data_IF_054795598521
#
_entry.id   IF_054795598521
#
_cell.length_a   1.000
_cell.length_b   1.000
_cell.length_c   1.000
_cell.angle_alpha   90.00
_cell.angle_beta   90.00
_cell.angle_gamma   90.00
#
_symmetry.space_group_name_H-M   'P 1'
#
loop_
_entity.id
_entity.type
_entity.pdbx_description
1 polymer ?
#
# COMPACT_ATOMS: atom_id res chain seq x y z
N UNK A 1 25.04 37.26 -92.24
CA UNK A 1 26.07 37.45 -90.99
C UNK A 1 25.10 37.33 -89.92
N UNK A 2 24.72 35.71 -89.35
CA UNK A 2 23.80 35.05 -88.31
C UNK A 2 24.46 35.26 -87.15
N UNK A 3 23.72 35.64 -86.18
CA UNK A 3 24.04 35.78 -84.67
C UNK A 3 23.47 34.46 -84.01
N UNK A 4 23.83 33.13 -83.86
CA UNK A 4 24.10 32.22 -82.77
C UNK A 4 23.71 31.89 -81.54
N UNK A 5 22.64 32.44 -80.81
CA UNK A 5 22.43 33.01 -79.42
C UNK A 5 22.10 31.05 -79.11
N UNK A 6 23.09 31.15 -78.34
CA UNK A 6 22.71 29.56 -77.45
C UNK A 6 22.20 29.70 -76.51
N UNK A 7 21.12 29.41 -76.28
CA UNK A 7 20.37 29.04 -74.76
C UNK A 7 20.97 28.10 -74.15
N UNK A 8 21.11 28.71 -72.52
CA UNK A 8 21.85 28.45 -71.46
C UNK A 8 20.61 27.51 -70.18
N UNK A 9 20.32 26.04 -70.52
CA UNK A 9 19.49 25.37 -69.67
C UNK A 9 19.88 25.76 -68.20
N UNK A 10 19.23 26.14 -67.26
CA UNK A 10 19.70 25.82 -65.57
C UNK A 10 19.12 24.39 -65.52
N UNK A 11 19.71 23.92 -64.49
CA UNK A 11 19.45 22.33 -64.13
C UNK A 11 18.57 22.95 -63.36
N UNK A 12 17.24 22.69 -63.12
CA UNK A 12 16.08 22.59 -62.00
C UNK A 12 16.73 21.51 -61.12
N UNK A 13 17.45 21.60 -60.08
CA UNK A 13 17.25 20.64 -58.80
C UNK A 13 16.66 21.08 -57.90
N UNK A 14 15.24 20.73 -57.84
CA UNK A 14 14.04 20.58 -57.01
C UNK A 14 14.55 19.47 -56.22
N UNK A 15 15.34 19.69 -55.37
CA UNK A 15 15.49 18.59 -54.19
C UNK A 15 14.09 18.57 -53.26
N UNK A 16 12.99 17.88 -53.69
CA UNK A 16 12.16 17.73 -52.95
C UNK A 16 12.62 16.89 -50.90
N UNK A 17 12.64 18.08 -50.25
CA UNK A 17 13.27 17.48 -48.60
C UNK A 17 11.86 17.23 -48.56
N UNK A 18 11.49 15.68 -48.51
CA UNK A 18 10.55 14.83 -47.60
C UNK A 18 10.74 15.14 -46.19
N UNK A 19 9.90 15.84 -45.42
CA UNK A 19 9.92 15.97 -44.20
C UNK A 19 9.10 15.14 -43.75
N UNK A 20 9.79 14.01 -43.31
CA UNK A 20 8.74 12.93 -42.93
C UNK A 20 8.05 13.68 -41.44
N UNK A 21 6.88 13.76 -41.65
CA UNK A 21 5.92 14.02 -40.69
C UNK A 21 6.42 12.85 -39.56
N UNK A 22 6.79 12.89 -38.34
CA UNK A 22 7.26 11.88 -37.20
C UNK A 22 5.87 11.87 -36.70
N UNK A 23 4.66 11.15 -36.54
CA UNK A 23 3.66 10.72 -35.93
C UNK A 23 3.89 9.93 -34.67
N UNK A 24 3.25 10.51 -33.15
CA UNK A 24 2.99 9.62 -32.24
C UNK A 24 1.80 9.46 -32.08
N UNK A 25 1.68 8.36 -31.19
CA UNK A 25 0.17 7.99 -30.49
C UNK A 25 0.63 7.70 -29.28
N UNK A 26 -0.72 8.06 -28.44
CA UNK A 26 -0.48 7.93 -27.14
C UNK A 26 -1.91 7.31 -26.50
N UNK A 27 -1.70 6.10 -25.41
CA UNK A 27 -3.15 5.60 -25.05
C UNK A 27 -3.17 5.81 -23.46
N UNK A 28 -4.38 6.62 -22.84
CA UNK A 28 -5.16 6.39 -21.78
C UNK A 28 -5.47 5.07 -21.39
N UNK A 29 -5.11 4.62 -20.46
CA UNK A 29 -5.72 3.43 -19.95
C UNK A 29 -5.99 4.11 -18.27
N UNK A 30 -7.70 3.48 -18.29
CA UNK A 30 -7.98 3.93 -17.22
C UNK A 30 -8.51 2.60 -16.72
N UNK A 31 -8.18 1.96 -15.06
CA UNK A 31 -8.19 0.88 -14.61
C UNK A 31 -8.79 0.53 -13.27
N UNK A 32 -9.61 0.04 -12.62
CA UNK A 32 -9.41 -0.66 -10.98
C UNK A 32 -8.66 -1.18 -10.57
N UNK A 33 -7.89 -1.29 -9.67
CA UNK A 33 -7.23 -1.83 -8.78
C UNK A 33 -8.38 -2.36 -7.44
N UNK A 34 -8.46 -3.95 -7.30
CA UNK A 34 -9.70 -4.02 -6.60
C UNK A 34 -9.35 -5.16 -5.62
N UNK A 35 -10.16 -4.95 -4.56
CA UNK A 35 -9.96 -5.26 -3.13
C UNK A 35 -10.91 -6.08 -2.59
N UNK A 36 -11.00 -6.69 -1.20
CA UNK A 36 -12.13 -7.34 -0.55
C UNK A 36 -11.58 -7.10 0.70
N UNK A 37 -12.67 -7.16 1.64
CA UNK A 37 -12.64 -7.02 3.29
C UNK A 37 -14.01 -7.46 3.88
N UNK A 38 -13.95 -8.76 4.88
CA UNK A 38 -15.17 -9.18 5.60
C UNK A 38 -15.01 -8.26 7.23
N UNK A 39 -15.81 -7.88 6.97
CA UNK A 39 -16.43 -7.38 8.39
C UNK A 39 -17.18 -8.19 9.72
N UNK A 40 -17.14 -9.05 10.44
CA UNK A 40 -17.76 -9.79 11.24
C UNK A 40 -17.91 -9.23 12.83
N UNK A 41 -18.90 -8.80 12.86
CA UNK A 41 -19.45 -8.26 14.09
C UNK A 41 -20.37 -9.25 15.17
N UNK A 42 -19.67 -9.76 15.94
CA UNK A 42 -20.43 -10.26 17.25
C UNK A 42 -20.87 -9.48 18.34
N UNK A 43 -21.99 -9.93 19.08
CA UNK A 43 -22.37 -9.12 19.98
C UNK A 43 -23.00 -7.60 19.36
N UNK A 44 -24.06 -8.29 18.64
CA UNK A 44 -25.11 -6.83 17.95
C UNK A 44 -25.86 -6.46 18.82
N UNK A 45 -26.63 -7.61 19.84
CA UNK A 45 -27.36 -7.46 21.05
C UNK A 45 -26.55 -6.12 21.80
N UNK A 46 -25.34 -6.20 22.17
CA UNK A 46 -24.62 -5.17 23.13
C UNK A 46 -24.62 -4.00 22.23
N UNK A 47 -24.37 -3.57 21.08
CA UNK A 47 -24.09 -2.60 20.23
C UNK A 47 -25.24 -1.86 20.01
N UNK A 48 -26.31 -2.66 20.46
CA UNK A 48 -27.59 -1.62 20.05
C UNK A 48 -27.79 -0.76 21.84
N UNK A 49 -28.41 0.70 21.32
CA UNK A 49 -27.93 1.69 21.77
C UNK A 49 -27.06 2.30 22.30
N UNK A 50 -26.03 2.40 21.41
CA UNK A 50 -24.87 2.66 21.30
C UNK A 50 -24.70 4.18 21.31
N UNK A 51 -26.15 5.20 20.01
CA UNK A 51 -26.66 6.04 20.30
C UNK A 51 -26.39 6.14 18.31
N UNK A 52 -27.74 7.36 18.19
CA UNK A 52 -27.21 7.37 16.81
C UNK A 52 -26.04 8.37 16.40
N UNK A 53 -25.61 8.12 14.66
CA UNK A 53 -24.13 8.61 14.34
C UNK A 53 -22.93 8.09 15.49
N UNK A 54 -23.49 6.81 16.22
CA UNK A 54 -22.02 6.20 16.92
C UNK A 54 -22.14 5.09 15.62
N UNK A 55 -20.74 4.50 15.66
CA UNK A 55 -20.27 3.51 14.66
C UNK A 55 -19.16 2.67 15.37
N UNK A 56 -19.31 1.48 15.05
CA UNK A 56 -18.17 0.20 15.03
C UNK A 56 -17.62 -0.04 13.92
N UNK A 57 -16.20 0.43 13.70
CA UNK A 57 -15.60 0.35 12.83
C UNK A 57 -14.88 -1.04 12.70
N UNK A 58 -14.20 -1.61 11.12
CA UNK A 58 -13.51 -2.76 10.90
C UNK A 58 -12.53 -2.20 11.31
N UNK A 59 -10.82 -3.37 11.25
CA UNK A 59 -9.51 -3.31 10.99
C UNK A 59 -9.68 -2.79 9.44
N UNK A 60 -8.33 -1.46 9.19
CA UNK A 60 -8.49 -1.21 8.37
C UNK A 60 -7.37 -2.33 6.87
N UNK A 61 -7.71 -1.73 6.12
CA UNK A 61 -7.26 -3.08 4.87
C UNK A 61 -7.14 -2.53 3.66
N UNK A 62 -5.96 -2.82 2.94
CA UNK A 62 -5.55 -2.44 1.93
C UNK A 62 -5.81 -2.23 0.57
N UNK A 63 -6.66 -0.97 -0.14
CA UNK A 63 -6.82 -1.37 -2.01
C UNK A 63 -6.02 -0.43 -2.33
N UNK A 64 -5.78 -0.66 -3.52
CA UNK A 64 -5.15 0.23 -4.52
C UNK A 64 -3.64 1.40 -4.18
N UNK A 65 -3.04 0.86 -3.11
CA UNK A 65 -2.34 1.90 -2.18
C UNK A 65 -2.64 2.59 -1.23
N UNK A 66 -4.09 2.41 -0.49
CA UNK A 66 -4.81 3.31 0.05
C UNK A 66 -5.72 2.14 1.05
N UNK A 67 -5.30 2.56 2.22
CA UNK A 67 -6.42 2.21 3.80
C UNK A 67 -7.64 2.60 3.62
N UNK A 68 -8.44 1.69 4.10
CA UNK A 68 -9.85 1.54 4.04
C UNK A 68 -10.16 1.10 4.98
N UNK A 69 -11.84 1.39 5.84
CA UNK A 69 -12.60 0.94 6.85
C UNK A 69 -13.76 0.59 6.86
N UNK A 70 -14.66 -0.24 6.95
CA UNK A 70 -15.70 -0.46 7.45
C UNK A 70 -16.36 0.02 8.41
N UNK A 71 -17.62 1.06 8.50
CA UNK A 71 -18.37 1.84 9.46
C UNK A 71 -19.71 1.31 9.63
N UNK A 72 -19.74 0.21 10.60
CA UNK A 72 -21.10 -0.59 10.58
C UNK A 72 -22.04 0.77 11.92
N UNK A 73 -23.14 1.51 12.02
CA UNK A 73 -24.05 2.00 13.27
C UNK A 73 -24.86 1.19 13.17
N UNK A 74 -24.89 0.76 14.51
CA UNK A 74 -26.49 0.08 14.60
C UNK A 74 -27.79 0.96 14.96
N UNK A 75 -27.24 1.78 15.55
CA UNK A 75 -28.48 2.95 15.75
C UNK A 75 -29.14 4.08 14.58
N UNK A 76 -28.57 3.44 13.48
CA UNK A 76 -27.99 4.30 12.34
C UNK A 76 -27.46 5.93 12.18
N UNK A 77 -27.05 6.51 11.22
CA UNK A 77 -25.85 7.56 11.01
C UNK A 77 -27.01 9.07 11.26
N UNK A 78 -28.32 9.35 10.78
CA UNK A 78 -29.12 10.07 10.49
C UNK A 78 -30.50 10.37 11.90
N UNK A 79 -29.82 11.29 12.40
CA UNK A 79 -31.11 11.66 13.49
C UNK A 79 -32.16 11.36 12.82
N UNK A 80 -32.50 11.74 11.99
CA UNK A 80 -34.26 11.89 11.07
C UNK A 80 -34.84 10.74 11.04
N UNK A 81 -33.55 9.68 11.12
CA UNK A 81 -34.20 8.15 10.57
C UNK A 81 -35.14 7.44 12.36
N UNK A 82 -34.52 7.99 13.25
CA UNK A 82 -34.79 7.58 14.49
C UNK A 82 -34.48 6.10 15.41
N UNK A 83 -33.33 6.04 14.86
CA UNK A 83 -32.69 4.57 14.86
C UNK A 83 -33.66 3.61 14.04
N UNK A 84 -34.37 3.93 12.78
CA UNK A 84 -34.93 2.46 12.78
C UNK A 84 -34.35 1.67 11.43
N UNK A 85 -33.24 2.18 10.85
CA UNK A 85 -32.48 1.87 10.17
C UNK A 85 -30.65 1.45 10.59
N UNK A 86 -30.06 0.27 10.36
CA UNK A 86 -29.03 0.46 10.65
C UNK A 86 -28.09 1.22 9.36
N UNK A 87 -26.57 1.68 9.15
CA UNK A 87 -26.45 2.30 8.10
C UNK A 87 -24.93 2.01 7.94
N UNK A 88 -24.17 1.34 6.98
CA UNK A 88 -23.31 1.10 6.67
C UNK A 88 -22.05 1.92 5.31
N UNK A 89 -21.27 2.19 5.86
CA UNK A 89 -19.94 2.74 4.88
C UNK A 89 -18.96 2.14 4.68
N UNK A 90 -17.98 2.86 4.10
CA UNK A 90 -16.99 2.96 3.49
C UNK A 90 -16.23 4.05 3.51
N UNK A 91 -14.78 3.79 4.23
CA UNK A 91 -14.48 5.20 4.60
C UNK A 91 -12.79 5.18 4.64
N UNK A 92 -12.26 6.16 3.76
CA UNK A 92 -10.48 6.46 3.43
C UNK A 92 -10.25 6.57 4.97
N UNK A 93 -9.41 5.54 5.25
CA UNK A 93 -8.62 5.55 6.64
C UNK A 93 -6.86 6.44 6.45
N UNK A 94 -6.45 6.38 5.08
CA UNK A 94 -5.37 6.95 5.00
C UNK A 94 -5.22 8.21 4.62
N UNK A 95 -4.03 9.16 4.17
CA UNK A 95 -3.92 10.13 3.74
C UNK A 95 -4.43 10.22 2.29
N UNK A 96 -4.70 10.84 1.66
CA UNK A 96 -4.80 10.99 0.21
C UNK A 96 -5.96 11.80 -0.19
N UNK A 97 -5.93 12.69 -1.16
CA UNK A 97 -6.40 13.52 -1.85
C UNK A 97 -7.11 13.08 -3.67
N UNK A 98 -8.52 13.10 -3.67
CA UNK A 98 -8.87 12.74 -4.64
C UNK A 98 -9.03 11.74 -5.05
N UNK A 99 -9.29 10.81 -4.16
CA UNK A 99 -9.17 8.93 -4.73
C UNK A 99 -10.41 8.30 -5.11
N UNK A 100 -10.42 8.46 -6.31
CA UNK A 100 -11.42 7.83 -7.07
C UNK A 100 -12.22 6.34 -6.93
N UNK A 101 -12.94 5.79 -6.44
CA UNK A 101 -13.02 5.02 -6.14
C UNK A 101 -14.37 4.12 -6.54
N UNK A 102 -14.75 2.99 -6.83
CA UNK A 102 -16.45 2.20 -6.66
C UNK A 102 -16.07 1.58 -5.46
N UNK A 103 -17.43 0.71 -4.75
CA UNK A 103 -17.67 0.56 -3.62
C UNK A 103 -18.82 -0.58 -4.07
N UNK A 104 -18.71 -1.59 -3.16
CA UNK A 104 -20.18 -2.81 -2.71
C UNK A 104 -19.96 -3.15 -1.38
N UNK A 105 -21.26 -3.08 -1.39
CA UNK A 105 -21.01 -3.20 0.85
C UNK A 105 -22.29 -4.07 0.54
N UNK A 106 -21.88 -5.71 1.05
CA UNK A 106 -22.65 -6.63 1.11
C UNK A 106 -23.20 -7.37 2.56
N UNK A 107 -24.45 -7.00 2.96
CA UNK A 107 -24.63 -7.69 4.30
C UNK A 107 -24.90 -9.94 3.87
N UNK A 108 -24.10 -10.32 4.32
CA UNK A 108 -24.17 -11.67 4.07
C UNK A 108 -25.38 -12.69 4.97
N UNK A 109 -26.04 -13.43 3.88
CA UNK A 109 -26.98 -14.34 4.81
C UNK A 109 -26.79 -15.57 5.25
N UNK A 110 -26.62 -16.22 6.50
CA UNK A 110 -26.07 -16.75 7.24
C UNK A 110 -26.96 -17.87 7.31
N UNK A 111 -28.09 -18.40 6.41
CA UNK A 111 -28.78 -19.42 6.16
C UNK A 111 -27.87 -20.30 5.37
N UNK A 112 -26.99 -19.68 4.58
CA UNK A 112 -27.02 -20.91 3.42
C UNK A 112 -27.58 -20.53 2.38
N UNK A 113 -28.25 -20.17 1.97
CA UNK A 113 -29.41 -19.94 0.63
C UNK A 113 -28.56 -18.68 -0.11
N UNK A 114 -27.64 -17.87 0.25
CA UNK A 114 -26.87 -17.02 -0.62
C UNK A 114 -27.88 -15.70 -1.24
N UNK A 115 -28.99 -15.43 -0.14
CA UNK A 115 -29.69 -14.13 -0.62
C UNK A 115 -29.31 -13.26 0.41
N UNK A 116 -28.06 -12.73 -0.08
CA UNK A 116 -27.20 -11.51 0.47
C UNK A 116 -27.67 -10.02 0.13
N UNK A 117 -27.83 -9.30 0.85
CA UNK A 117 -28.20 -8.30 0.73
C UNK A 117 -26.57 -7.20 0.18
N UNK A 118 -27.17 -7.05 -1.25
CA UNK A 118 -25.92 -6.19 -2.04
C UNK A 118 -26.31 -4.63 -2.07
N UNK A 119 -25.84 -3.58 -2.08
CA UNK A 119 -25.62 -2.61 -2.57
C UNK A 119 -24.04 -2.26 -3.59
N UNK A 120 -23.98 -2.26 -4.61
CA UNK A 120 -23.00 -1.97 -5.73
C UNK A 120 -23.25 -0.51 -6.31
N UNK A 121 -22.03 -0.03 -6.54
CA UNK A 121 -21.94 1.07 -7.42
C UNK A 121 -20.85 0.82 -8.86
N UNK A 122 -20.52 -0.41 -8.72
CA UNK A 122 -19.68 -1.58 -9.83
C UNK A 122 -20.71 -1.38 -11.07
N UNK A 123 -21.99 -1.57 -11.07
CA UNK A 123 -22.65 -1.29 -11.91
C UNK A 123 -23.60 -0.05 -12.81
N UNK A 124 -23.08 1.10 -11.99
CA UNK A 124 -23.23 2.36 -11.81
C UNK A 124 -21.95 3.03 -12.71
N UNK A 125 -21.17 2.85 -13.22
CA UNK A 125 -20.00 3.59 -13.77
C UNK A 125 -20.45 4.37 -15.03
N UNK A 126 -21.50 3.99 -15.73
CA UNK A 126 -21.62 5.09 -17.16
C UNK A 126 -22.71 6.09 -16.73
N UNK A 127 -23.29 5.63 -15.85
CA UNK A 127 -24.38 6.82 -15.07
C UNK A 127 -23.67 8.14 -14.28
N UNK A 128 -23.18 7.56 -13.48
CA UNK A 128 -22.76 8.63 -12.44
C UNK A 128 -21.17 8.42 -11.89
N UNK A 129 -20.31 7.62 -12.37
CA UNK A 129 -19.14 7.34 -11.74
C UNK A 129 -18.55 6.87 -11.40
N UNK A 130 -17.08 6.85 -10.89
CA UNK A 130 -16.63 6.72 -9.24
C UNK A 130 -16.96 7.95 -8.30
N UNK A 131 -16.54 7.24 -7.09
CA UNK A 131 -16.85 8.77 -6.35
C UNK A 131 -15.52 8.82 -5.69
N UNK A 132 -15.42 10.27 -5.80
CA UNK A 132 -14.29 11.09 -5.30
C UNK A 132 -14.26 11.17 -3.66
N UNK A 133 -13.11 10.67 -3.03
CA UNK A 133 -12.94 11.14 -1.24
C UNK A 133 -11.98 11.91 -1.54
N UNK A 134 -12.05 12.76 -0.88
CA UNK A 134 -11.24 14.60 -0.79
C UNK A 134 -9.93 14.22 0.35
N UNK A 135 -10.48 13.34 1.85
CA UNK A 135 -9.53 13.32 2.76
C UNK A 135 -9.78 12.51 3.50
N UNK A 136 -8.63 11.83 4.11
CA UNK A 136 -8.46 10.92 5.55
C UNK A 136 -10.10 10.88 5.65
N UNK A 137 -11.01 10.27 6.11
CA UNK A 137 -12.08 10.36 6.80
C UNK A 137 -13.32 10.47 5.93
N UNK A 138 -13.30 10.46 4.81
CA UNK A 138 -14.44 11.01 3.79
C UNK A 138 -14.85 9.60 4.01
N UNK A 139 -16.19 9.29 3.57
CA UNK A 139 -16.62 8.19 3.58
C UNK A 139 -18.20 8.08 2.48
N UNK A 140 -18.32 6.77 1.98
CA UNK A 140 -19.65 6.81 0.98
C UNK A 140 -20.52 5.55 1.91
N UNK A 141 -21.43 5.37 1.32
CA UNK A 141 -22.26 4.51 1.80
C UNK A 141 -23.85 4.79 1.96
N UNK A 142 -24.50 4.26 2.53
CA UNK A 142 -26.27 4.17 2.93
C UNK A 142 -26.38 4.21 4.32
N UNK A 143 -27.09 5.66 4.67
CA UNK A 143 -27.66 5.93 5.81
C UNK A 143 -29.18 4.59 6.08
N UNK A 144 -29.72 4.53 4.97
CA UNK A 144 -31.00 3.06 5.01
C UNK A 144 -30.44 2.35 4.48
N UNK A 145 -29.28 1.45 5.09
CA UNK A 145 -28.97 0.07 4.28
C UNK A 145 -29.88 -1.35 4.70
N UNK A 146 -30.43 -0.99 5.90
CA UNK A 146 -31.37 -1.67 6.36
C UNK A 146 -32.19 -1.77 7.17
N UNK A 147 -33.66 -1.36 7.24
CA UNK A 147 -34.48 -1.67 8.39
C UNK A 147 -34.18 -2.72 8.87
N UNK A 148 -33.63 -1.66 10.67
CA UNK A 148 -33.51 -2.54 11.88
C UNK A 148 -34.48 -3.88 12.08
N UNK A 149 -35.48 -3.55 12.31
CA UNK A 149 -36.82 -4.28 12.96
C UNK A 149 -36.71 -5.72 11.56
N UNK A 150 -36.41 -5.39 10.55
CA UNK A 150 -35.98 -6.38 9.48
C UNK A 150 -34.72 -7.42 10.04
N UNK A 151 -34.12 -6.52 10.24
CA UNK A 151 -32.59 -7.07 10.44
C UNK A 151 -32.62 -7.90 11.40
N UNK A 152 -33.65 -7.62 12.19
CA UNK A 152 -33.23 -8.94 13.71
C UNK A 152 -34.14 -9.96 13.39
N UNK A 153 -35.05 -9.94 12.73
CA UNK A 153 -35.82 -11.14 12.59
C UNK A 153 -35.40 -12.06 11.02
N UNK A 154 -33.97 -11.67 10.57
CA UNK A 154 -33.43 -12.04 8.81
C UNK A 154 -32.70 -13.40 9.94
N UNK A 155 -32.61 -13.93 8.09
CA UNK A 155 -31.03 -14.94 8.45
C UNK A 155 -29.89 -14.22 8.63
N UNK A 156 -29.80 -12.61 8.11
CA UNK A 156 -28.39 -12.02 8.47
C UNK A 156 -27.74 -11.98 9.57
N UNK A 157 -28.78 -12.10 10.81
CA UNK A 157 -28.21 -11.76 11.78
C UNK A 157 -28.75 -12.95 12.83
N UNK A 158 -27.47 -14.39 12.89
CA UNK A 158 -27.12 -15.40 13.77
C UNK A 158 -26.80 -15.89 14.49
N UNK A 159 -27.08 -16.01 15.96
CA UNK A 159 -25.73 -16.05 16.76
C UNK A 159 -25.65 -14.83 17.14
N UNK A 160 -26.24 -13.90 17.05
CA UNK A 160 -26.32 -12.46 17.50
C UNK A 160 -24.33 -11.86 16.82
N UNK A 161 -24.57 -12.26 15.39
CA UNK A 161 -23.78 -12.03 14.55
C UNK A 161 -24.33 -11.59 13.28
N UNK A 162 -23.43 -10.69 12.99
CA UNK A 162 -23.57 -10.09 11.37
C UNK A 162 -22.73 -9.83 10.94
N UNK A 163 -22.36 -10.38 9.27
CA UNK A 163 -21.04 -10.60 8.51
C UNK A 163 -21.19 -10.14 7.51
N UNK A 164 -20.76 -8.47 7.32
CA UNK A 164 -20.66 -7.98 6.60
C UNK A 164 -19.38 -7.86 5.18
N UNK A 165 -19.50 -8.05 3.92
CA UNK A 165 -18.47 -8.02 2.93
C UNK A 165 -18.59 -6.83 2.37
N UNK A 166 -17.51 -5.81 2.08
CA UNK A 166 -17.06 -5.01 1.31
C UNK A 166 -16.08 -5.51 -0.34
N UNK A 167 -16.23 -4.86 -1.46
CA UNK A 167 -15.56 -4.75 -2.13
C UNK A 167 -14.74 -3.15 -3.07
N UNK A 168 -13.96 -2.63 -2.59
CA UNK A 168 -13.19 -2.08 -3.47
C UNK A 168 -12.64 -1.64 -4.55
N UNK A 169 -13.24 -0.82 -5.27
CA UNK A 169 -12.47 -0.72 -6.80
C UNK A 169 -11.70 0.76 -6.83
N UNK A 170 -10.23 1.01 -6.75
CA UNK A 170 -9.53 2.04 -6.86
C UNK A 170 -8.92 2.23 -8.18
N UNK A 171 -9.74 3.62 -8.80
CA UNK A 171 -9.73 3.99 -9.90
C UNK A 171 -7.86 4.56 -9.81
N UNK A 172 -7.35 3.96 -11.30
CA UNK A 172 -6.24 4.19 -11.61
C UNK A 172 -5.67 4.16 -12.81
N UNK A 173 -5.26 5.74 -13.54
CA UNK A 173 -5.36 5.96 -14.65
C UNK A 173 -4.04 6.15 -14.97
N UNK A 174 -3.28 5.90 -15.93
CA UNK A 174 -1.79 6.22 -16.86
C UNK A 174 -1.88 6.30 -18.09
N UNK A 175 -0.97 6.79 -18.79
CA UNK A 175 -0.71 7.15 -20.05
C UNK A 175 0.20 6.17 -20.38
N UNK A 176 -0.03 5.41 -21.83
CA UNK A 176 1.12 4.53 -22.21
C UNK A 176 1.45 5.81 -23.50
N UNK A 177 2.75 5.38 -23.96
CA UNK A 177 3.19 6.68 -24.99
C UNK A 177 4.06 5.11 -26.04
N UNK A 178 4.44 5.20 -27.15
CA UNK A 178 5.24 4.61 -27.60
C UNK A 178 6.32 3.92 -26.63
N UNK A 179 6.72 2.66 -26.86
CA UNK A 179 7.42 2.12 -26.13
C UNK A 179 8.77 2.53 -26.52
N UNK A 180 9.66 3.70 -26.39
CA UNK A 180 11.20 3.58 -26.66
C UNK A 180 11.76 2.41 -25.51
N UNK A 181 12.41 1.46 -26.84
CA UNK A 181 12.81 0.03 -26.44
C UNK A 181 13.49 0.45 -24.71
N UNK A 182 12.62 0.21 -23.75
CA UNK A 182 12.83 -0.28 -22.64
C UNK A 182 13.91 -1.32 -22.41
N UNK A 183 14.70 -1.82 -22.27
CA UNK A 183 15.40 -2.50 -21.61
C UNK A 183 15.05 -3.06 -20.10
N UNK A 184 14.21 -4.61 -20.51
CA UNK A 184 13.23 -4.82 -19.24
C UNK A 184 14.68 -4.57 -17.83
N UNK A 185 14.70 -3.72 -16.89
CA UNK A 185 15.50 -4.23 -15.80
C UNK A 185 15.18 -5.28 -14.77
N UNK A 186 15.65 -6.32 -14.50
CA UNK A 186 15.32 -7.37 -14.13
C UNK A 186 15.48 -7.05 -12.66
N UNK A 187 14.46 -7.47 -12.29
CA UNK A 187 14.07 -7.06 -10.34
C UNK A 187 15.22 -7.21 -9.95
N UNK A 188 16.03 -6.08 -8.68
CA UNK A 188 17.03 -5.75 -8.11
C UNK A 188 16.99 -6.89 -7.33
N UNK A 189 18.40 -8.04 -7.16
CA UNK A 189 18.24 -9.29 -6.49
C UNK A 189 19.76 -8.90 -5.26
N UNK A 190 20.31 -7.71 -5.44
CA UNK A 190 21.16 -7.39 -4.54
C UNK A 190 21.26 -7.48 -3.50
N UNK A 191 19.61 -7.52 -2.51
CA UNK A 191 19.57 -8.07 -1.22
C UNK A 191 19.97 -9.15 -0.94
N UNK A 192 19.64 -10.08 -1.89
CA UNK A 192 20.22 -11.90 -1.97
C UNK A 192 21.47 -11.60 -1.96
N UNK A 193 22.05 -10.77 -2.66
CA UNK A 193 23.49 -11.24 -3.13
C UNK A 193 24.13 -11.22 -1.52
N UNK A 194 23.78 -9.33 -1.08
CA UNK A 194 24.28 -9.26 -0.01
C UNK A 194 24.22 -10.24 1.42
N UNK A 195 22.57 -10.77 1.12
CA UNK A 195 22.95 -11.97 2.36
C UNK A 195 23.21 -13.13 2.28
N UNK A 196 23.80 -13.54 1.08
CA UNK A 196 24.92 -14.41 1.06
C UNK A 196 26.30 -14.24 1.06
N UNK A 197 26.76 -12.95 0.88
CA UNK A 197 27.99 -12.75 1.56
C UNK A 197 27.82 -12.63 2.91
N UNK A 198 26.85 -12.18 3.42
CA UNK A 198 26.98 -12.32 4.98
C UNK A 198 26.96 -13.54 5.76
N UNK A 199 26.53 -14.33 5.12
CA UNK A 199 25.99 -15.71 5.73
C UNK A 199 27.55 -16.65 4.98
N UNK A 200 28.09 -16.37 4.13
CA UNK A 200 29.32 -16.67 3.78
C UNK A 200 30.46 -16.15 4.94
N UNK A 201 30.40 -15.28 5.10
CA UNK A 201 31.45 -14.72 6.72
C UNK A 201 32.61 -14.46 5.62
N UNK A 202 32.55 -14.53 4.32
CA UNK A 202 34.28 -14.44 3.75
C UNK A 202 34.27 -12.81 3.40
N UNK A 203 35.85 -12.07 3.91
CA UNK A 203 36.17 -10.93 3.95
C UNK A 203 35.49 -9.68 4.80
N UNK A 204 34.97 -10.60 5.96
CA UNK A 204 34.63 -9.81 6.99
C UNK A 204 35.57 -8.83 7.58
N UNK A 205 35.25 -8.07 8.28
CA UNK A 205 36.25 -6.49 8.53
C UNK A 205 36.14 -6.34 10.23
N UNK A 206 34.77 -6.92 10.31
CA UNK A 206 34.27 -6.55 11.45
C UNK A 206 33.52 -7.77 12.31
N UNK A 207 33.50 -7.84 13.54
CA UNK A 207 32.79 -8.81 14.90
C UNK A 207 32.33 -7.88 15.68
N UNK A 208 31.12 -8.50 15.53
CA UNK A 208 30.07 -8.24 17.21
C UNK A 208 29.72 -8.90 17.83
N UNK A 209 30.24 -8.83 19.44
CA UNK A 209 29.75 -10.02 20.50
C UNK A 209 28.77 -9.70 21.19
N UNK A 210 27.65 -10.84 21.36
CA UNK A 210 26.26 -10.16 21.61
C UNK A 210 26.30 -11.66 22.27
N UNK A 211 25.91 -11.51 23.68
CA UNK A 211 25.48 -12.19 25.03
C UNK A 211 26.39 -13.74 24.71
N UNK A 212 28.04 -13.23 24.51
CA UNK A 212 28.93 -14.62 24.23
C UNK A 212 28.72 -15.28 22.84
N UNK A 213 27.99 -14.59 21.81
CA UNK A 213 27.86 -15.08 20.74
C UNK A 213 28.83 -14.22 19.79
N UNK A 214 29.52 -14.51 18.50
CA UNK A 214 29.78 -13.62 17.66
C UNK A 214 29.68 -14.13 16.15
N UNK A 215 29.42 -12.28 15.81
CA UNK A 215 29.08 -12.04 14.41
C UNK A 215 29.83 -11.78 13.62
N UNK A 216 30.36 -12.07 12.69
CA UNK A 216 31.18 -11.78 11.41
C UNK A 216 30.40 -10.48 10.55
N UNK A 217 31.30 -9.50 10.11
CA UNK A 217 30.30 -8.58 9.14
C UNK A 217 31.17 -7.48 8.52
N UNK A 218 30.32 -7.30 7.63
CA UNK A 218 31.04 -6.12 6.25
C UNK A 218 30.92 -4.56 7.23
N UNK A 219 31.66 -4.07 7.56
CA UNK A 219 31.72 -2.23 8.05
C UNK A 219 30.94 -1.42 6.90
N UNK A 220 31.55 -1.74 5.40
CA UNK A 220 30.91 -0.99 4.51
C UNK A 220 29.13 -1.33 4.45
N UNK A 221 29.46 -2.25 4.57
CA UNK A 221 27.48 -2.88 3.73
C UNK A 221 26.51 -2.19 5.32
N UNK A 222 27.18 -2.29 6.37
CA UNK A 222 26.45 -2.00 7.33
C UNK A 222 26.19 -0.26 7.62
N UNK A 223 27.33 0.09 7.70
CA UNK A 223 26.66 1.87 7.54
C UNK A 223 26.69 2.27 6.09
N UNK A 224 26.08 1.78 4.78
CA UNK A 224 25.97 1.74 3.90
C UNK A 224 24.22 1.96 4.72
N UNK A 225 24.04 1.00 5.07
CA UNK A 225 22.28 1.25 5.44
C UNK A 225 21.95 1.25 6.67
N UNK A 226 22.77 1.98 7.62
CA UNK A 226 22.26 2.15 9.13
C UNK A 226 22.93 3.28 9.40
N UNK A 227 22.49 4.51 9.55
CA UNK A 227 22.91 5.82 10.00
C UNK A 227 23.99 5.34 11.45
N UNK A 228 23.44 4.57 12.08
CA UNK A 228 23.83 4.16 14.00
C UNK A 228 25.05 3.28 13.59
N UNK A 229 25.21 2.38 12.64
CA UNK A 229 26.71 1.63 12.35
C UNK A 229 26.93 2.52 11.62
N UNK A 230 26.80 3.65 10.87
CA UNK A 230 27.85 4.01 10.07
C UNK A 230 28.16 5.27 11.40
N UNK A 231 27.56 5.76 11.99
CA UNK A 231 28.24 6.66 13.18
C UNK A 231 29.36 5.45 14.66
N UNK A 232 28.75 4.86 14.55
CA UNK A 232 29.70 3.84 15.37
C UNK A 232 30.82 3.17 14.88
N UNK A 233 30.75 2.52 13.36
CA UNK A 233 32.31 2.15 12.74
C UNK A 233 32.85 3.56 12.04
N UNK A 234 32.48 4.45 11.68
CA UNK A 234 33.05 5.61 11.16
C UNK A 234 33.26 6.85 11.32
N UNK A 235 32.03 6.92 12.66
CA UNK A 235 32.13 8.40 13.20
C UNK A 235 33.63 8.82 14.14
N UNK A 236 33.35 9.94 14.87
CA UNK A 236 34.61 10.81 14.99
C UNK A 236 35.17 10.13 16.64
N UNK A 237 34.13 9.34 16.88
CA UNK A 237 34.40 8.82 18.25
C UNK A 237 34.85 7.25 18.03
N UNK A 238 35.21 6.36 16.39
CA UNK A 238 35.55 5.14 16.82
C UNK A 238 36.90 5.09 17.29
N UNK A 239 37.36 4.12 18.09
CA UNK A 239 38.43 3.55 18.24
C UNK A 239 39.12 2.32 17.00
N UNK A 240 39.76 3.25 16.27
CA UNK A 240 40.59 2.77 15.14
C UNK A 240 40.68 1.44 14.90
N UNK A 241 41.30 0.64 16.19
CA UNK A 241 41.62 -0.49 16.26
C UNK A 241 41.02 -1.24 16.68
N UNK A 242 39.58 -1.15 17.41
CA UNK A 242 38.13 -2.32 17.44
C UNK A 242 38.21 -3.15 16.23
N UNK A 243 38.70 -4.42 16.32
CA UNK A 243 37.64 -5.31 15.61
C UNK A 243 36.72 -6.08 16.14
N UNK A 244 36.44 -6.05 17.07
CA UNK A 244 35.29 -6.40 17.36
C UNK A 244 34.94 -5.66 19.01
N UNK A 245 33.50 -5.43 18.36
CA UNK A 245 32.45 -4.84 19.00
C UNK A 245 31.54 -5.51 19.63
N UNK A 246 31.54 -5.23 20.99
CA UNK A 246 30.22 -5.81 22.28
C UNK A 246 29.02 -4.91 22.25
N UNK A 247 28.04 -5.91 22.17
CA UNK A 247 27.00 -5.45 22.12
C UNK A 247 26.03 -5.91 23.31
N UNK A 248 25.67 -4.70 24.54
CA UNK A 248 25.20 -5.35 25.73
C UNK A 248 23.71 -5.75 25.81
N UNK A 249 22.93 -4.82 24.97
CA UNK A 249 21.39 -4.41 25.28
C UNK A 249 20.64 -5.00 23.95
N UNK A 250 21.66 -6.16 23.71
CA UNK A 250 20.25 -6.83 22.22
C UNK A 250 20.86 -8.32 22.91
N UNK A 251 19.70 -9.41 22.11
CA UNK A 251 20.08 -10.80 22.31
C UNK A 251 20.69 -11.31 21.51
N UNK A 252 21.24 -12.51 21.31
CA UNK A 252 21.97 -12.80 19.51
C UNK A 252 20.85 -13.28 18.92
N UNK A 253 19.70 -13.42 18.72
CA UNK A 253 18.70 -13.98 17.49
C UNK A 253 18.08 -12.48 17.04
N UNK A 254 18.37 -12.03 18.03
CA UNK A 254 17.58 -10.33 17.07
C UNK A 254 19.12 -9.50 16.78
N UNK A 255 19.90 -9.63 17.12
CA UNK A 255 20.84 -9.14 16.20
C UNK A 255 21.28 -9.76 15.05
N UNK A 256 20.92 -10.80 15.44
CA UNK A 256 21.40 -11.81 13.74
C UNK A 256 20.08 -11.27 12.78
N UNK A 257 18.80 -11.21 13.22
CA UNK A 257 17.69 -10.68 12.60
C UNK A 257 17.63 -8.82 11.94
N UNK A 258 18.32 -8.59 13.00
CA UNK A 258 18.51 -7.04 12.43
C UNK A 258 19.65 -6.30 11.84
N UNK A 259 20.82 -8.01 11.47
CA UNK A 259 21.74 -7.62 10.80
C UNK A 259 21.53 -8.09 9.26
N UNK A 260 20.26 -9.11 9.12
CA UNK A 260 19.50 -8.99 7.54
C UNK A 260 18.69 -8.38 7.76
N UNK A 261 18.01 -7.79 8.31
CA UNK A 261 16.99 -6.72 8.01
C UNK A 261 17.29 -5.18 7.83
N UNK A 262 18.25 -5.12 7.62
CA UNK A 262 19.45 -3.81 7.32
C UNK A 262 19.45 -3.82 6.42
N UNK A 263 19.68 -5.55 5.53
CA UNK A 263 20.28 -5.51 4.33
C UNK A 263 18.65 -5.20 3.26
N UNK A 264 18.21 -6.21 3.43
CA UNK A 264 16.42 -6.46 3.24
C UNK A 264 14.86 -5.40 2.99
N UNK A 265 15.73 -4.03 3.85
CA UNK A 265 14.76 -3.35 3.82
C UNK A 265 13.34 -3.31 2.58
N UNK A 266 13.87 -3.73 1.22
CA UNK A 266 12.82 -3.97 0.22
C UNK A 266 11.93 -4.50 -0.20
N UNK A 267 11.88 -5.94 1.33
CA UNK A 267 11.26 -7.28 1.02
C UNK A 267 10.00 -6.83 2.13
N UNK A 268 10.29 -6.46 3.17
CA UNK A 268 9.74 -6.20 4.68
C UNK A 268 8.40 -5.42 4.45
N UNK A 269 8.24 -4.53 3.53
CA UNK A 269 6.81 -3.98 3.10
C UNK A 269 5.59 -4.68 3.46
N UNK A 270 5.88 -6.12 3.07
CA UNK A 270 4.55 -6.89 2.57
C UNK A 270 4.86 -8.10 3.91
N UNK A 271 5.73 -8.03 4.74
CA UNK A 271 5.96 -9.32 5.45
C UNK A 271 5.35 -9.20 7.23
N UNK A 272 5.57 -7.86 7.11
CA UNK A 272 5.33 -7.52 8.49
C UNK A 272 3.89 -7.10 8.99
N UNK A 273 2.82 -7.90 8.39
CA UNK A 273 1.36 -7.94 8.55
C UNK A 273 1.04 -9.35 9.03
N UNK A 274 1.99 -10.59 8.97
CA UNK A 274 2.00 -11.45 9.16
C UNK A 274 2.12 -12.46 10.68
N UNK A 275 2.83 -11.55 11.57
CA UNK A 275 3.45 -11.46 12.52
C UNK A 275 3.14 -11.37 13.76
N UNK A 276 2.11 -11.57 14.83
CA UNK A 276 1.08 -10.63 16.02
C UNK A 276 2.16 -10.55 17.19
N UNK A 277 3.36 -11.55 16.72
CA UNK A 277 4.48 -11.81 17.70
C UNK A 277 5.61 -11.07 18.01
N UNK A 278 5.48 -9.93 16.51
CA UNK A 278 7.11 -9.00 16.51
C UNK A 278 6.58 -7.89 17.42
N UNK A 279 5.52 -7.56 17.96
CA UNK A 279 5.39 -6.41 17.85
C UNK A 279 5.84 -5.74 19.96
N UNK A 280 6.02 -6.77 20.98
CA UNK A 280 6.37 -6.62 22.07
C UNK A 280 7.93 -6.54 22.16
N UNK A 281 9.11 -7.04 21.30
CA UNK A 281 10.17 -7.25 21.20
C UNK A 281 10.79 -6.23 20.46
N UNK A 282 10.34 -5.76 19.57
CA UNK A 282 11.21 -4.68 18.45
C UNK A 282 11.08 -3.23 18.60
N UNK A 283 9.91 -3.04 19.29
CA UNK A 283 9.36 -2.10 19.22
C UNK A 283 10.56 -0.90 19.82
N UNK A 284 11.55 -1.28 21.06
CA UNK A 284 11.91 -0.38 21.51
C UNK A 284 13.62 0.11 20.79
N UNK A 285 13.74 -1.39 19.96
CA UNK A 285 14.99 -0.84 19.23
C UNK A 285 14.81 -0.54 17.79
N UNK A 286 13.63 -0.32 17.56
CA UNK A 286 12.97 0.30 15.92
C UNK A 286 12.59 1.51 16.30
N UNK A 287 12.16 1.93 17.30
CA UNK A 287 11.91 2.71 17.80
C UNK A 287 13.47 4.30 17.71
N UNK A 288 14.31 3.92 17.94
CA UNK A 288 15.72 4.94 18.27
C UNK A 288 16.10 4.49 16.62
N UNK A 289 15.72 3.77 15.98
CA UNK A 289 16.45 3.68 14.51
C UNK A 289 15.46 4.77 13.18
N UNK A 290 13.82 5.10 13.98
CA UNK A 290 13.23 5.45 13.22
C UNK A 290 13.17 6.64 13.32
N UNK A 291 12.94 7.26 14.78
CA UNK A 291 12.96 8.39 15.24
C UNK A 291 13.92 9.73 15.57
N UNK A 292 14.87 9.40 14.20
CA UNK A 292 16.39 10.35 14.28
C UNK A 292 16.42 10.67 12.68
N UNK A 293 14.98 10.26 11.78
CA UNK A 293 14.98 10.28 10.23
C UNK A 293 14.23 11.33 9.70
N UNK A 294 13.16 12.19 10.37
CA UNK A 294 12.44 13.10 10.11
C UNK A 294 12.56 14.81 10.71
N UNK A 295 13.98 14.84 11.50
CA UNK A 295 14.11 15.91 11.24
C UNK A 295 15.83 16.27 10.15
N UNK A 296 15.52 17.08 9.35
CA UNK A 296 15.85 17.69 8.75
C UNK A 296 15.42 18.11 7.29
#
# INVERSE_FOLDING_TARGET
>A
MGKIFREYSKPNNASSSSTSESSTTSTSITETVNGSHQFKITGYSLSKGLGIGKYIASDTFMVGGYAWAIYFYPDGKSVEDNAAYVSLFIALASEGTDVRALFELTLLDQSGKERHKVHSHFGRTLESGPYTLKYRGSMWGYKRFFKRTLLEQSDYLKGDCLSVHCSVGVVKSHTEGPKIYSIAIPPSNIGQHFGQLLESGKRTDVNFEVNGETFAAHKLVLAARSPVFRAQLYGPMKDQNTQCIKVEDMEAPVFKMSRFLGLLRFIFSRIFFLLPFADVMLKPVLYHCFCSCDAN
#
